data_IF_901614284076
#
_entry.id   IF_901614284076
#
_cell.length_a   1.000
_cell.length_b   1.000
_cell.length_c   1.000
_cell.angle_alpha   90.00
_cell.angle_beta   90.00
_cell.angle_gamma   90.00
#
_symmetry.space_group_name_H-M   'P 1'
#
loop_
_entity.id
_entity.type
_entity.pdbx_description
1 polymer ?
#
# COMPACT_ATOMS: atom_id res chain seq x y z
N UNK A 1 -12.09 1.31 -2.64
CA UNK A 1 -12.38 0.83 -3.63
C UNK A 1 -11.17 -0.15 -4.33
N UNK A 2 -9.92 -0.10 -4.59
CA UNK A 2 -9.09 -1.18 -4.65
C UNK A 2 -8.84 -2.00 -3.72
N UNK A 3 -8.68 -1.89 -2.40
CA UNK A 3 -8.37 -2.85 -1.35
C UNK A 3 -10.08 -3.81 -1.29
N UNK A 4 -10.95 -2.77 -1.69
CA UNK A 4 -12.50 -3.91 -1.82
C UNK A 4 -12.67 -4.89 -2.77
N UNK A 5 -11.77 -4.27 -3.84
CA UNK A 5 -11.87 -5.44 -5.49
C UNK A 5 -10.98 -6.63 -4.60
N UNK A 6 -10.08 -6.38 -3.93
CA UNK A 6 -9.07 -7.68 -3.04
C UNK A 6 -9.22 -8.55 -2.20
N UNK A 7 -10.30 -8.24 -1.38
CA UNK A 7 -10.96 -8.73 -0.15
C UNK A 7 -11.51 -10.19 -0.83
N UNK A 8 -11.54 -10.39 -2.12
CA UNK A 8 -12.22 -11.85 -2.52
C UNK A 8 -10.72 -12.85 -2.44
N UNK A 9 -9.47 -12.55 -2.64
CA UNK A 9 -8.44 -13.39 -2.60
C UNK A 9 -7.92 -13.50 -1.35
N UNK A 10 -8.11 -14.92 -0.79
CA UNK A 10 -7.86 -14.82 0.65
C UNK A 10 -6.14 -15.15 0.26
N UNK A 11 -5.48 -15.38 -0.25
CA UNK A 11 -4.16 -15.76 -0.22
C UNK A 11 -3.16 -14.28 -0.64
N UNK A 12 -3.91 -13.15 -0.60
CA UNK A 12 -3.26 -11.66 -1.24
C UNK A 12 -3.42 -11.13 0.05
N UNK A 13 -3.91 -11.52 1.54
CA UNK A 13 -4.14 -11.44 2.65
C UNK A 13 -2.77 -11.59 3.50
N UNK A 14 -2.01 -12.23 3.29
CA UNK A 14 -0.55 -12.41 3.90
C UNK A 14 0.56 -11.07 3.81
N UNK A 15 0.41 -10.69 2.66
CA UNK A 15 0.87 -9.29 2.64
C UNK A 15 0.70 -8.44 3.33
N UNK A 16 2.04 -7.27 3.77
CA UNK A 16 1.73 -6.26 4.28
C UNK A 16 0.80 -4.99 3.15
N UNK A 17 0.04 -4.37 3.69
CA UNK A 17 -0.56 -3.41 2.95
C UNK A 17 0.29 -1.86 3.29
N UNK A 18 1.64 -1.76 3.81
CA UNK A 18 2.36 -1.12 3.74
C UNK A 18 3.26 -0.68 4.82
N UNK A 19 4.16 -0.05 5.00
CA UNK A 19 4.74 0.35 6.16
C UNK A 19 5.66 1.66 6.20
N UNK A 20 6.26 2.05 7.49
CA UNK A 20 7.11 3.10 7.59
C UNK A 20 7.75 3.26 6.47
N UNK A 21 8.41 4.44 6.13
CA UNK A 21 9.14 4.91 4.99
C UNK A 21 9.76 6.12 5.48
N UNK A 22 11.39 6.17 6.44
CA UNK A 22 12.30 7.09 6.66
C UNK A 22 14.07 7.26 6.13
N UNK A 23 14.58 7.01 6.89
CA UNK A 23 15.70 6.45 6.60
C UNK A 23 16.09 5.04 5.92
N UNK A 24 15.18 4.33 6.56
CA UNK A 24 15.47 3.04 5.49
C UNK A 24 13.85 3.00 4.87
N UNK A 25 14.58 2.09 3.87
CA UNK A 25 13.19 1.46 3.20
C UNK A 25 11.78 1.33 3.58
N UNK A 26 11.72 0.32 4.33
CA UNK A 26 11.11 -0.74 5.33
C UNK A 26 11.26 0.03 6.69
N UNK A 27 10.73 0.56 7.24
CA UNK A 27 10.51 0.99 9.03
C UNK A 27 9.37 0.49 9.70
N UNK A 28 9.29 0.48 10.65
CA UNK A 28 8.03 0.30 11.49
C UNK A 28 7.19 1.90 11.37
N UNK A 29 5.79 1.78 11.75
CA UNK A 29 5.13 0.41 11.62
C UNK A 29 4.80 -0.14 10.56
N UNK A 30 4.59 -1.80 10.51
CA UNK A 30 4.34 -2.31 9.38
C UNK A 30 2.48 -2.31 9.75
N UNK A 31 1.90 -2.25 8.33
CA UNK A 31 0.71 -2.04 8.33
C UNK A 31 0.12 -3.26 7.57
N UNK A 32 -0.09 -4.43 8.76
CA UNK A 32 -0.28 -5.68 8.26
C UNK A 32 -1.59 -6.60 9.06
N UNK A 33 -2.27 -7.20 8.44
CA UNK A 33 -2.96 -8.26 8.85
C UNK A 33 -2.71 -9.00 9.99
N UNK A 34 -1.24 -9.64 9.80
CA UNK A 34 -0.73 -10.64 11.13
C UNK A 34 -0.58 -9.48 11.97
N UNK A 35 0.05 -8.20 12.22
CA UNK A 35 0.44 -7.69 13.13
C UNK A 35 -0.26 -6.42 13.95
N UNK A 36 -1.52 -6.18 13.00
CA UNK A 36 -2.11 -4.64 13.64
C UNK A 36 -3.05 -4.95 14.22
N UNK A 37 -3.58 -6.41 14.18
CA UNK A 37 -4.73 -6.87 14.90
C UNK A 37 -4.78 -6.94 16.22
N UNK A 38 -3.66 -7.74 17.05
CA UNK A 38 -3.30 -7.84 18.24
C UNK A 38 -2.56 -6.96 18.72
N UNK A 39 -1.64 -5.81 18.16
CA UNK A 39 -0.89 -4.79 18.57
C UNK A 39 -1.15 -3.94 18.10
N UNK A 40 -2.51 -2.90 17.91
CA UNK A 40 -2.36 -1.83 17.27
C UNK A 40 -1.22 -0.62 17.70
N UNK A 41 -1.00 0.01 16.59
CA UNK A 41 0.12 0.99 16.67
C UNK A 41 -0.79 2.19 16.06
N UNK A 42 -0.81 3.29 16.81
CA UNK A 42 -0.62 4.52 16.64
C UNK A 42 -0.56 5.73 15.58
N UNK A 43 -1.06 5.74 15.00
CA UNK A 43 -0.46 7.01 13.61
C UNK A 43 -0.22 8.13 14.34
N UNK A 44 0.88 8.79 13.93
CA UNK A 44 0.87 10.18 14.80
C UNK A 44 1.22 11.23 12.96
N UNK A 45 0.94 12.21 13.86
CA UNK A 45 1.15 13.35 12.77
C UNK A 45 2.45 13.37 12.28
N UNK A 46 2.83 13.20 10.59
CA UNK A 46 4.15 13.37 10.30
C UNK A 46 4.84 12.06 9.92
N UNK A 47 4.11 11.06 10.49
CA UNK A 47 4.52 9.78 9.71
C UNK A 47 4.22 9.70 8.41
N UNK A 48 5.50 9.00 7.63
CA UNK A 48 5.59 8.79 5.81
C UNK A 48 4.89 7.37 6.00
N UNK A 49 4.00 7.07 5.12
CA UNK A 49 3.78 5.64 4.94
C UNK A 49 4.32 5.87 3.41
N UNK A 50 4.74 4.12 3.28
CA UNK A 50 3.95 3.23 1.28
C UNK A 50 3.46 2.65 2.03
N UNK A 51 2.09 2.53 0.68
CA UNK A 51 0.56 2.03 1.10
C UNK A 51 0.83 1.04 -0.31
N UNK A 52 0.58 -0.18 0.35
CA UNK A 52 0.98 -0.92 -1.25
C UNK A 52 -0.51 -1.95 -1.34
N UNK A 53 -0.28 -1.95 -2.32
CA UNK A 53 -2.01 -2.98 -2.82
C UNK A 53 -1.39 -4.06 -3.58
N UNK A 54 -1.72 -5.17 -3.71
CA UNK A 54 -1.40 -6.72 -4.65
C UNK A 54 -2.72 -7.20 -5.14
N UNK A 55 -2.79 -7.11 -6.11
CA UNK A 55 -4.34 -7.85 -6.79
C UNK A 55 -3.72 -8.96 -7.35
N UNK A 56 -3.85 -10.34 -7.23
CA UNK A 56 -3.44 -11.66 -8.22
C UNK A 56 -4.13 -11.57 -9.10
N UNK A 57 -3.73 -12.20 -10.31
CA UNK A 57 -4.61 -12.41 -11.52
C UNK A 57 -5.46 -13.78 -11.37
N UNK A 58 -7.28 -13.93 -11.46
CA UNK A 58 -7.64 -15.05 -10.79
C UNK A 58 -6.79 -16.62 -12.00
N UNK A 59 -6.15 -16.29 -12.87
CA UNK A 59 -5.68 -17.74 -13.29
C UNK A 59 -4.35 -17.92 -13.19
N UNK A 60 -3.77 -16.63 -12.28
CA UNK A 60 -2.06 -17.11 -12.07
C UNK A 60 -1.12 -16.01 -12.76
N UNK A 61 -1.66 -15.62 -14.00
CA UNK A 61 -0.76 -15.07 -15.31
C UNK A 61 0.28 -13.88 -14.25
N UNK A 62 0.06 -13.75 -13.84
CA UNK A 62 0.74 -12.41 -12.65
C UNK A 62 -0.50 -11.73 -11.99
N UNK A 63 0.14 -10.50 -11.39
CA UNK A 63 0.11 -9.43 -10.43
C UNK A 63 -0.33 -8.18 -10.87
N UNK A 64 -1.08 -7.18 -10.03
CA UNK A 64 -0.79 -5.95 -9.93
C UNK A 64 -0.35 -5.57 -8.71
N UNK A 65 0.50 -4.29 -8.67
CA UNK A 65 0.63 -3.89 -7.29
C UNK A 65 0.60 -1.93 -7.24
N UNK A 66 0.15 -1.57 -6.85
CA UNK A 66 0.15 -0.06 -7.03
C UNK A 66 0.52 0.60 -5.22
N UNK A 67 1.45 1.60 -5.49
CA UNK A 67 1.94 1.81 -3.97
C UNK A 67 1.74 3.14 -4.27
N UNK A 68 1.49 3.87 -3.08
CA UNK A 68 1.70 5.43 -2.84
C UNK A 68 2.03 6.40 -1.57
N UNK A 69 3.07 6.72 -1.28
CA UNK A 69 3.83 7.28 -0.77
C UNK A 69 2.75 8.24 0.00
N UNK A 70 2.36 8.39 1.64
CA UNK A 70 1.58 9.66 2.08
C UNK A 70 2.26 9.86 3.63
N UNK A 71 1.76 10.67 3.73
CA UNK A 71 1.78 11.43 5.02
C UNK A 71 0.94 11.86 5.82
N UNK A 72 1.00 10.98 7.02
CA UNK A 72 -0.29 11.57 8.45
C UNK A 72 -0.59 13.13 8.58
N UNK A 73 -1.16 13.62 8.17
CA UNK A 73 -1.53 14.72 8.48
C UNK A 73 -2.82 14.80 10.20
N UNK A 74 -3.10 16.19 10.77
CA UNK A 74 -4.00 15.94 11.60
C UNK A 74 -4.99 15.18 11.49
N UNK A 75 -5.79 15.58 10.32
CA UNK A 75 -7.55 15.39 10.15
C UNK A 75 -7.30 14.06 9.07
N UNK A 76 -5.81 13.27 8.28
CA UNK A 76 -6.23 12.51 7.10
C UNK A 76 -4.60 11.97 6.94
N UNK A 77 -4.44 12.53 5.63
CA UNK A 77 -3.52 12.25 5.02
C UNK A 77 -2.82 12.87 3.67
N UNK A 78 -2.16 13.37 3.51
CA UNK A 78 -1.53 13.65 2.17
C UNK A 78 -0.63 12.99 1.10
N UNK A 79 -1.23 12.54 -0.26
CA UNK A 79 0.00 11.38 -0.92
C UNK A 79 0.90 12.70 -1.20
N UNK A 80 2.46 12.14 -1.43
CA UNK A 80 3.48 12.71 -1.78
C UNK A 80 3.56 12.17 -3.08
N UNK A 81 3.41 10.97 -3.59
CA UNK A 81 3.49 10.34 -4.70
C UNK A 81 3.34 11.23 -5.88
N UNK A 82 4.10 12.00 -6.82
CA UNK A 82 3.19 12.22 -8.46
C UNK A 82 3.06 11.83 -9.13
N UNK A 83 3.50 10.33 -9.23
CA UNK A 83 2.73 9.50 -10.32
C UNK A 83 1.75 9.26 -10.40
N UNK A 84 0.53 9.17 -11.44
CA UNK A 84 -0.63 9.19 -11.48
C UNK A 84 -0.84 7.38 -11.40
N UNK A 85 -1.63 7.12 -10.48
CA UNK A 85 -1.82 5.63 -10.23
C UNK A 85 -3.49 5.33 -10.89
N UNK A 86 -4.20 6.51 -11.46
CA UNK A 86 -5.03 5.91 -11.89
C UNK A 86 -5.99 5.27 -13.14
N UNK A 87 -4.30 5.51 -14.06
CA UNK A 87 -4.31 4.77 -14.97
C UNK A 87 -2.96 4.12 -15.33
N UNK A 88 -3.03 2.89 -16.23
CA UNK A 88 -1.94 2.33 -16.66
C UNK A 88 -1.63 3.08 -18.01
N UNK A 89 0.05 3.72 -17.50
CA UNK A 89 0.11 4.20 -18.63
C UNK A 89 1.20 2.77 -20.23
N UNK A 90 1.00 3.47 -21.07
CA UNK A 90 1.49 2.47 -22.05
C UNK A 90 3.06 3.66 -22.43
N UNK A 91 4.00 3.12 -22.28
CA UNK A 91 5.26 3.62 -22.70
C UNK A 91 5.24 3.33 -24.35
N UNK A 92 5.95 4.77 -24.79
CA UNK A 92 6.34 5.05 -26.26
C UNK A 92 6.55 2.65 -27.01
N UNK A 93 6.22 2.37 -27.67
CA UNK A 93 6.16 1.42 -28.56
C UNK A 93 7.58 2.09 -29.59
N UNK A 94 8.59 1.25 -29.08
CA UNK A 94 9.79 1.49 -30.16
C UNK A 94 9.46 0.88 -31.15
#
# INVERSE_FOLDING_TARGET
RAVQLCLGAREAFGLQFGHGLGMALHERPIISRLVSFDKPFELQEGMVFALETYCPALDGSGAARIEEEVVVTADGCKILTLFPAQELFVANPY
#
